data_IF_513637860952
#
_entry.id   IF_513637860952
#
_cell.length_a   1.000
_cell.length_b   1.000
_cell.length_c   1.000
_cell.angle_alpha   90.00
_cell.angle_beta   90.00
_cell.angle_gamma   90.00
#
_symmetry.space_group_name_H-M   'P 1'
#
loop_
_entity.id
_entity.type
_entity.pdbx_description
1 polymer ?
#
# COMPACT_ATOMS: atom_id res chain seq x y z
N UNK A 1 -12.27 -0.86 14.97
CA UNK A 1 -10.81 0.26 14.71
C UNK A 1 -10.94 0.75 13.49
N UNK A 2 -11.25 2.04 13.25
CA UNK A 2 -11.17 3.56 12.14
C UNK A 2 -9.84 2.71 10.96
N UNK A 3 -10.31 2.50 9.72
CA UNK A 3 -9.67 2.81 8.55
C UNK A 3 -9.21 4.24 7.95
N UNK A 4 -8.57 4.59 7.46
CA UNK A 4 -8.53 5.54 6.91
C UNK A 4 -8.57 5.96 5.77
N UNK A 5 -8.57 4.68 5.13
CA UNK A 5 -9.26 4.94 3.95
C UNK A 5 -10.12 3.03 3.13
N UNK A 6 -11.18 3.05 2.07
CA UNK A 6 -11.78 2.14 1.42
C UNK A 6 -11.23 1.83 0.54
N UNK A 7 -11.16 0.48 -0.38
CA UNK A 7 -10.99 0.59 -1.96
C UNK A 7 -12.28 0.47 -2.61
N UNK A 8 -12.19 1.91 -3.38
CA UNK A 8 -13.35 2.35 -4.20
C UNK A 8 -13.15 1.58 -5.86
N UNK A 9 -13.32 0.49 -6.16
CA UNK A 9 -13.15 -0.09 -7.33
C UNK A 9 -13.89 0.36 -8.46
N UNK A 10 -13.77 0.36 -10.11
CA UNK A 10 -13.66 0.68 -10.70
C UNK A 10 -15.19 0.45 -11.26
N UNK A 11 -15.45 -0.64 -11.11
CA UNK A 11 -16.82 -1.39 -11.22
C UNK A 11 -18.13 -0.19 -10.70
N UNK A 12 -18.06 0.49 -9.76
CA UNK A 12 -18.66 1.57 -9.40
C UNK A 12 -19.45 2.32 -10.42
N UNK A 13 -18.73 2.75 -11.72
CA UNK A 13 -18.76 3.28 -12.81
C UNK A 13 -19.70 2.96 -14.11
N UNK A 14 -20.11 1.33 -13.71
CA UNK A 14 -20.92 0.32 -14.89
C UNK A 14 -21.51 -0.28 -14.13
N UNK A 15 -21.59 -0.48 -12.56
CA UNK A 15 -22.63 -1.30 -11.83
C UNK A 15 -23.86 -1.23 -12.31
N UNK A 16 -24.93 -1.94 -12.54
CA UNK A 16 -26.29 -1.50 -12.72
C UNK A 16 -27.17 -1.22 -11.52
N UNK A 17 -27.04 -1.76 -10.56
CA UNK A 17 -27.95 -1.52 -8.92
C UNK A 17 -27.03 0.39 -8.91
N UNK A 18 -25.74 0.53 -9.31
CA UNK A 18 -25.51 2.01 -8.51
C UNK A 18 -25.54 3.12 -9.49
N UNK A 19 -25.50 2.67 -10.95
CA UNK A 19 -25.65 3.94 -12.24
C UNK A 19 -27.81 3.76 -12.15
N UNK A 20 -28.30 2.97 -11.91
CA UNK A 20 -29.79 3.34 -11.45
C UNK A 20 -30.29 4.07 -10.61
N UNK A 21 -29.22 4.29 -9.70
CA UNK A 21 -29.63 5.81 -8.44
C UNK A 21 -29.18 7.01 -8.89
N UNK A 22 -30.53 7.97 -8.80
CA UNK A 22 -30.02 9.20 -8.53
C UNK A 22 -28.83 9.84 -8.02
N UNK A 23 -27.50 10.65 -8.47
CA UNK A 23 -26.31 11.12 -8.26
C UNK A 23 -26.56 11.92 -6.81
N UNK A 24 -27.46 12.29 -6.31
CA UNK A 24 -27.45 12.33 -4.72
C UNK A 24 -27.44 11.60 -4.02
N UNK A 25 -28.12 10.06 -4.26
CA UNK A 25 -28.14 8.62 -3.66
C UNK A 25 -26.91 8.01 -3.79
N UNK A 26 -26.46 8.42 -5.15
CA UNK A 26 -24.63 7.66 -4.87
C UNK A 26 -23.90 8.48 -3.89
N UNK A 27 -23.73 9.81 -4.30
CA UNK A 27 -23.13 10.35 -3.01
C UNK A 27 -23.37 9.70 -1.69
N UNK A 28 -24.54 9.65 -1.22
CA UNK A 28 -25.21 9.02 0.12
C UNK A 28 -24.60 7.92 0.10
N UNK A 29 -24.38 6.93 -0.48
CA UNK A 29 -23.69 6.08 -0.61
C UNK A 29 -22.39 5.91 -0.27
N UNK A 30 -21.82 6.55 -0.94
CA UNK A 30 -20.07 6.40 -0.64
C UNK A 30 -19.87 7.52 0.50
N UNK A 31 -20.65 8.20 1.19
CA UNK A 31 -20.75 9.06 2.40
C UNK A 31 -20.53 7.95 3.71
N UNK A 32 -21.75 6.68 3.20
CA UNK A 32 -22.29 5.18 4.03
C UNK A 32 -21.02 4.96 4.50
N UNK A 33 -19.90 4.29 3.14
CA UNK A 33 -18.95 3.67 2.87
C UNK A 33 -17.53 4.66 3.72
N UNK A 34 -17.60 5.21 3.57
CA UNK A 34 -16.71 6.69 4.74
C UNK A 34 -16.94 6.31 6.00
N UNK A 35 -18.25 6.43 6.54
CA UNK A 35 -18.34 6.34 7.65
C UNK A 35 -19.09 5.08 8.37
N UNK A 36 -18.80 3.75 7.67
CA UNK A 36 -18.17 2.45 7.98
C UNK A 36 -16.70 2.30 8.07
N UNK A 37 -16.12 2.80 7.15
CA UNK A 37 -14.70 2.45 6.98
C UNK A 37 -14.21 3.49 8.37
N UNK A 38 -14.52 4.40 8.62
CA UNK A 38 -13.70 5.03 10.23
C UNK A 38 -15.04 4.36 11.32
N UNK A 39 -15.01 3.51 11.35
CA UNK A 39 -16.17 2.90 12.22
C UNK A 39 -17.22 3.50 12.88
N UNK A 40 -17.60 4.50 12.67
CA UNK A 40 -18.43 5.67 13.21
C UNK A 40 -20.16 5.05 12.94
N UNK A 41 -20.22 4.19 11.77
CA UNK A 41 -21.23 3.86 11.24
C UNK A 41 -22.67 3.11 12.30
N UNK A 42 -21.25 2.22 12.84
CA UNK A 42 -22.18 0.85 14.08
C UNK A 42 -22.59 1.70 15.05
N UNK A 43 -22.30 3.12 15.72
CA UNK A 43 -22.34 3.83 16.75
C UNK A 43 -22.89 4.84 16.66
N UNK A 44 -23.31 5.46 15.54
CA UNK A 44 -24.25 6.50 15.28
C UNK A 44 -25.55 6.40 15.12
N UNK A 45 -26.17 6.86 15.86
CA UNK A 45 -27.92 7.32 15.78
C UNK A 45 -28.42 7.61 14.51
N UNK A 46 -29.34 7.72 14.19
CA UNK A 46 -29.82 7.99 13.14
C UNK A 46 -29.68 9.69 12.69
N UNK A 47 -30.09 10.52 13.57
CA UNK A 47 -29.74 12.00 13.94
C UNK A 47 -28.71 12.55 13.16
N UNK A 48 -27.31 11.22 13.75
CA UNK A 48 -26.11 11.87 13.68
C UNK A 48 -25.67 11.43 11.74
N UNK A 49 -26.43 10.14 11.97
CA UNK A 49 -25.87 10.10 10.38
C UNK A 49 -26.48 11.21 9.28
N UNK A 50 -27.90 11.39 9.75
CA UNK A 50 -28.61 12.44 9.03
C UNK A 50 -27.36 13.64 8.65
N UNK A 51 -27.04 14.34 10.01
CA UNK A 51 -26.07 15.08 10.13
C UNK A 51 -24.56 15.37 9.51
N UNK A 52 -24.10 13.86 9.16
CA UNK A 52 -22.78 13.81 8.42
C UNK A 52 -23.31 13.34 6.78
N UNK A 53 -24.45 13.40 6.85
CA UNK A 53 -24.87 13.42 4.94
C UNK A 53 -25.31 14.46 4.68
N UNK A 54 -25.79 15.70 5.83
CA UNK A 54 -26.15 17.32 5.43
C UNK A 54 -27.24 16.84 4.91
N UNK A 55 -28.38 16.19 6.13
CA UNK A 55 -29.70 15.88 5.22
C UNK A 55 -30.87 15.89 6.70
N UNK A 56 -32.03 16.31 5.98
CA UNK A 56 -33.25 16.17 7.07
C UNK A 56 -33.52 14.70 7.23
N UNK A 57 -34.16 14.20 8.57
CA UNK A 57 -34.97 12.99 8.38
C UNK A 57 -35.78 12.72 7.38
N UNK A 58 -36.98 13.21 7.09
CA UNK A 58 -37.44 12.75 5.89
C UNK A 58 -36.43 12.40 4.60
N UNK A 59 -35.74 12.94 4.18
CA UNK A 59 -34.83 12.77 3.59
C UNK A 59 -34.20 11.26 3.84
N UNK A 60 -33.64 11.10 5.42
CA UNK A 60 -32.80 10.12 5.72
C UNK A 60 -33.25 8.91 5.32
N UNK A 61 -34.93 8.80 5.61
CA UNK A 61 -35.98 8.07 5.58
C UNK A 61 -35.95 7.39 4.09
N UNK A 62 -36.33 8.33 3.37
CA UNK A 62 -36.07 7.81 1.85
C UNK A 62 -34.88 6.98 1.40
N UNK A 63 -33.73 7.73 1.78
CA UNK A 63 -32.55 6.89 1.89
C UNK A 63 -32.43 5.71 2.43
N UNK A 64 -32.64 5.63 3.60
CA UNK A 64 -32.85 4.13 4.22
C UNK A 64 -33.82 3.14 3.56
N UNK A 65 -35.22 3.83 3.33
CA UNK A 65 -36.30 2.78 2.39
C UNK A 65 -35.34 2.02 0.72
N UNK A 66 -34.76 3.30 -0.13
CA UNK A 66 -34.27 2.84 -1.07
C UNK A 66 -33.04 2.25 -1.26
N UNK A 67 -31.96 2.29 -0.05
CA UNK A 67 -30.96 1.50 0.01
C UNK A 67 -31.18 0.06 0.60
N UNK A 68 -32.41 -0.23 1.27
CA UNK A 68 -33.23 -1.58 1.85
C UNK A 68 -33.23 -2.17 0.45
N UNK A 69 -34.63 -1.73 0.21
CA UNK A 69 -35.24 -2.03 -1.36
C UNK A 69 -33.93 -2.69 -2.29
N UNK A 70 -33.22 -1.96 -2.59
CA UNK A 70 -31.54 -2.36 -3.56
C UNK A 70 -30.67 -3.42 -3.08
N UNK A 71 -30.85 -3.21 -1.81
CA UNK A 71 -30.12 -4.49 -0.88
C UNK A 71 -28.42 -3.88 -0.74
N UNK A 72 -28.56 -2.34 -0.15
CA UNK A 72 -26.64 -1.96 -0.56
C UNK A 72 -27.15 -2.09 1.53
N UNK A 73 -27.80 -1.51 1.79
CA UNK A 73 -27.76 -1.68 3.70
C UNK A 73 -28.76 -2.98 4.41
N UNK A 74 -28.85 -3.04 5.25
CA UNK A 74 -29.65 -3.44 6.27
C UNK A 74 -30.25 -2.91 7.65
N UNK A 75 -30.99 -3.29 7.96
CA UNK A 75 -32.07 -2.43 8.78
C UNK A 75 -30.98 -1.64 9.90
N UNK A 76 -29.83 -2.34 10.01
CA UNK A 76 -28.90 -1.72 11.29
C UNK A 76 -28.09 -0.69 10.18
N UNK A 77 -28.12 -0.45 9.50
CA UNK A 77 -27.47 0.54 8.52
C UNK A 77 -25.58 -0.13 8.00
N UNK A 78 -26.07 -1.26 8.71
CA UNK A 78 -24.34 -1.95 7.57
C UNK A 78 -24.55 -2.75 6.19
N UNK A 79 -23.38 -2.38 5.53
CA UNK A 79 -23.19 -2.04 4.16
C UNK A 79 -23.13 -3.62 3.59
N UNK A 80 -24.14 -3.66 2.85
CA UNK A 80 -23.72 -5.15 2.27
C UNK A 80 -22.54 -5.88 1.28
N UNK A 81 -21.76 -6.78 1.37
CA UNK A 81 -20.99 -7.52 0.74
C UNK A 81 -19.90 -6.62 0.93
N UNK A 82 -19.64 -5.79 2.36
CA UNK A 82 -18.31 -4.60 2.60
C UNK A 82 -17.14 -5.99 2.58
N UNK A 83 -17.44 -6.66 3.62
CA UNK A 83 -16.04 -7.73 3.77
C UNK A 83 -15.73 -8.43 2.77
N UNK A 84 -16.76 -8.84 1.19
CA UNK A 84 -15.92 -9.22 0.22
C UNK A 84 -15.05 -8.10 -0.48
N UNK A 85 -15.48 -6.95 -0.35
CA UNK A 85 -14.72 -5.33 -0.85
C UNK A 85 -14.14 -4.89 -0.42
N UNK A 86 -13.51 -4.85 1.15
CA UNK A 86 -12.57 -4.99 2.03
C UNK A 86 -11.87 -5.95 2.36
N UNK A 87 -10.50 -6.29 2.23
CA UNK A 87 -9.68 -6.88 3.12
C UNK A 87 -9.60 -7.13 4.18
N UNK A 88 -9.38 -8.53 5.03
CA UNK A 88 -9.24 -7.99 6.68
C UNK A 88 -7.57 -7.54 6.58
N UNK A 89 -6.72 -7.65 5.58
CA UNK A 89 -5.30 -7.29 5.41
C UNK A 89 -4.85 -5.86 5.36
N UNK A 90 -6.16 -5.43 4.90
CA UNK A 90 -6.10 -3.42 4.93
C UNK A 90 -5.92 -3.13 6.39
N UNK A 91 -6.34 -3.81 7.47
CA UNK A 91 -6.51 -3.62 8.83
C UNK A 91 -4.87 -4.05 9.13
N UNK A 92 -4.48 -2.98 9.89
CA UNK A 92 -3.13 -3.18 10.38
C UNK A 92 -3.37 -3.40 12.22
N UNK A 93 -4.53 -3.27 12.46
CA UNK A 93 -5.06 -3.79 13.60
C UNK A 93 -4.63 -5.15 14.21
N UNK A 94 -4.86 -6.18 14.01
CA UNK A 94 -4.33 -7.08 14.27
C UNK A 94 -3.41 -7.61 14.46
N UNK A 95 -2.24 -7.37 13.43
CA UNK A 95 -0.81 -7.30 13.55
C UNK A 95 -0.50 -6.32 14.66
N UNK A 96 -0.90 -4.75 14.68
CA UNK A 96 -0.46 -3.92 15.70
C UNK A 96 -0.92 -4.56 17.13
N UNK A 97 -1.95 -5.01 17.56
CA UNK A 97 -2.19 -5.37 18.67
C UNK A 97 -1.39 -6.42 19.15
N UNK A 98 -0.69 -7.83 18.03
CA UNK A 98 -0.35 -8.78 18.67
C UNK A 98 1.14 -8.40 19.15
N UNK A 99 1.86 -7.33 17.80
CA UNK A 99 2.95 -6.84 18.14
C UNK A 99 2.84 -6.09 19.50
N UNK A 100 1.76 -5.56 20.15
CA UNK A 100 1.73 -4.77 21.18
C UNK A 100 1.71 -5.44 22.31
N UNK A 101 0.92 -6.69 22.16
CA UNK A 101 0.89 -7.54 23.17
C UNK A 101 1.93 -8.61 23.29
N UNK A 102 2.65 -8.64 22.25
CA UNK A 102 4.61 -9.13 22.30
C UNK A 102 5.47 -8.57 22.90
N UNK A 103 6.01 -7.27 22.46
CA UNK A 103 6.35 -5.75 23.01
C UNK A 103 5.87 -5.96 24.75
N UNK A 104 4.49 -6.47 25.51
CA UNK A 104 4.18 -6.42 26.63
C UNK A 104 4.27 -7.66 27.20
N UNK A 105 4.70 -8.57 26.49
CA UNK A 105 4.91 -9.69 27.29
C UNK A 105 6.43 -10.17 27.10
N UNK A 106 7.48 -9.63 26.54
CA UNK A 106 8.85 -9.34 26.43
C UNK A 106 9.36 -8.56 27.27
N UNK A 107 8.64 -7.14 27.57
CA UNK A 107 8.85 -6.09 28.82
C UNK A 107 8.60 -7.04 30.44
N UNK A 108 7.80 -7.62 30.02
CA UNK A 108 7.32 -8.02 31.23
C UNK A 108 8.20 -9.05 31.39
N UNK A 109 8.67 -10.24 30.79
CA UNK A 109 9.94 -11.38 30.93
C UNK A 109 10.92 -10.50 31.38
N UNK A 110 11.42 -9.36 31.25
CA UNK A 110 12.54 -8.86 31.00
C UNK A 110 12.50 -8.05 32.60
N UNK A 111 11.38 -8.10 33.30
CA UNK A 111 11.13 -7.76 34.49
C UNK A 111 11.46 -8.32 35.32
N UNK A 112 11.56 -9.90 35.21
CA UNK A 112 12.21 -11.12 36.20
C UNK A 112 13.47 -11.12 35.79
N UNK A 113 14.17 -10.31 35.72
CA UNK A 113 15.70 -10.19 35.73
C UNK A 113 16.02 -9.22 37.61
N UNK A 114 16.41 -10.11 38.45
CA UNK A 114 17.01 -10.23 39.65
C UNK A 114 17.34 -8.41 39.50
N UNK A 115 16.80 -7.29 39.89
CA UNK A 115 17.87 -6.55 40.68
C UNK A 115 16.23 -5.79 41.60
N UNK A 116 16.76 -5.83 42.92
CA UNK A 116 16.77 -4.94 44.15
C UNK A 116 15.56 -3.70 43.67
N UNK A 117 13.96 -3.87 43.69
CA UNK A 117 13.10 -2.39 44.29
C UNK A 117 13.88 -1.25 45.09
N UNK A 118 14.44 -0.82 43.84
CA UNK A 118 14.55 0.65 44.77
C UNK A 118 13.75 1.57 45.51
N UNK A 119 13.47 1.32 46.82
CA UNK A 119 12.62 2.06 47.56
C UNK A 119 11.99 3.12 47.49
N UNK A 120 10.76 3.90 46.54
CA UNK A 120 10.92 5.29 46.08
C UNK A 120 10.26 5.55 47.49
N UNK A 121 11.11 6.65 48.28
CA UNK A 121 10.11 7.70 49.48
C UNK A 121 9.22 8.61 48.06
N UNK A 122 8.14 8.42 48.82
CA UNK A 122 7.08 9.57 48.30
C UNK A 122 7.27 11.10 48.32
N UNK A 123 6.39 11.84 48.01
CA UNK A 123 6.66 13.04 47.89
C UNK A 123 7.49 14.27 47.19
N UNK A 124 7.28 14.37 46.01
CA UNK A 124 6.69 15.87 46.13
C UNK A 124 6.53 16.41 44.52
N UNK A 125 5.63 17.45 44.56
CA UNK A 125 5.63 17.78 42.74
C UNK A 125 6.74 18.60 42.34
N UNK A 126 7.48 18.56 41.40
CA UNK A 126 8.02 19.52 40.37
C UNK A 126 7.30 19.21 38.69
N UNK A 127 6.90 20.59 38.59
CA UNK A 127 6.78 21.50 37.29
C UNK A 127 8.06 20.85 35.87
N UNK A 128 7.20 21.58 34.96
CA UNK A 128 7.58 21.90 33.75
C UNK A 128 9.25 21.65 33.48
N UNK A 129 9.51 21.07 32.14
CA UNK A 129 9.79 22.37 31.29
C UNK A 129 10.27 21.27 29.75
N UNK A 130 10.15 22.31 28.78
CA UNK A 130 10.00 22.08 27.36
C UNK A 130 11.58 21.40 27.08
N UNK A 131 11.71 20.76 25.87
CA UNK A 131 12.40 20.33 24.80
C UNK A 131 13.78 20.78 24.88
N UNK A 132 14.14 20.33 23.64
CA UNK A 132 16.03 20.55 22.93
C UNK A 132 16.92 19.90 23.76
N UNK A 133 18.00 18.77 23.34
CA UNK A 133 19.01 18.91 22.76
C UNK A 133 19.33 17.99 22.31
N UNK A 134 19.91 17.59 21.05
CA UNK A 134 20.98 16.49 20.03
C UNK A 134 22.02 16.38 21.25
N UNK A 135 22.90 15.29 20.38
CA UNK A 135 24.20 15.29 20.67
C UNK A 135 24.55 13.90 20.28
N UNK A 136 24.68 13.81 19.37
CA UNK A 136 25.89 12.30 18.80
C UNK A 136 27.35 11.80 19.96
N UNK A 137 27.64 11.12 20.08
CA UNK A 137 29.13 10.41 20.31
C UNK A 137 29.11 9.21 19.67
N UNK A 138 29.50 8.67 19.29
CA UNK A 138 30.62 7.27 19.10
C UNK A 138 31.34 6.65 20.41
N UNK A 139 31.53 5.86 20.35
CA UNK A 139 32.36 5.00 20.78
C UNK A 139 32.54 3.53 20.25
N UNK A 140 33.58 3.27 19.11
CA UNK A 140 34.13 2.19 19.33
C UNK A 140 35.11 1.24 20.65
N UNK A 141 34.50 -0.13 21.05
CA UNK A 141 35.72 -1.02 21.27
C UNK A 141 35.72 -2.27 20.98
N UNK A 142 36.26 -3.03 20.02
CA UNK A 142 36.75 -4.46 20.10
C UNK A 142 37.37 -5.29 20.95
N UNK A 143 36.62 -6.40 21.04
CA UNK A 143 37.64 -7.76 21.37
C UNK A 143 37.30 -8.83 20.98
N UNK A 144 37.26 -9.90 20.37
CA UNK A 144 37.12 -11.11 20.32
C UNK A 144 37.94 -12.28 21.15
N UNK A 145 37.69 -13.66 21.02
CA UNK A 145 37.22 -14.75 20.67
C UNK A 145 36.90 -15.51 21.53
N UNK A 146 35.55 -16.50 21.54
CA UNK A 146 36.06 -17.85 21.64
C UNK A 146 34.96 -19.07 20.97
N UNK A 147 35.14 -20.14 20.60
CA UNK A 147 34.75 -21.61 20.50
C UNK A 147 34.63 -22.31 20.86
N UNK A 148 33.16 -23.12 21.20
CA UNK A 148 32.52 -23.76 20.89
C UNK A 148 31.79 -24.29 21.69
N UNK A 149 30.32 -25.36 21.04
CA UNK A 149 29.25 -26.14 21.45
C UNK A 149 28.20 -26.26 21.39
N UNK A 150 27.50 -27.26 20.62
CA UNK A 150 26.13 -27.40 19.89
C UNK A 150 25.03 -27.70 20.70
N UNK A 151 23.82 -26.44 20.34
CA UNK A 151 22.58 -26.93 20.66
C UNK A 151 21.48 -26.73 20.06
N UNK A 152 20.64 -27.64 19.16
CA UNK A 152 19.92 -28.13 17.71
C UNK A 152 18.92 -26.42 18.20
N UNK A 153 19.25 -25.41 17.21
CA UNK A 153 18.45 -24.31 17.16
C UNK A 153 17.25 -24.19 16.12
N UNK A 154 16.18 -24.54 16.55
CA UNK A 154 14.44 -23.82 15.79
C UNK A 154 15.06 -22.43 15.01
N UNK A 155 14.82 -22.75 13.59
CA UNK A 155 14.89 -21.88 12.54
C UNK A 155 14.77 -20.75 13.09
N UNK A 156 15.55 -19.08 12.84
CA UNK A 156 15.01 -17.82 13.00
C UNK A 156 15.01 -17.83 11.86
N UNK A 157 14.11 -16.71 11.49
CA UNK A 157 13.90 -15.50 10.36
C UNK A 157 15.59 -14.99 9.52
N UNK A 158 15.46 -15.04 8.66
CA UNK A 158 16.59 -14.67 7.83
C UNK A 158 16.92 -12.77 8.17
N UNK A 159 18.19 -12.21 8.91
CA UNK A 159 17.85 -10.92 9.13
C UNK A 159 18.12 -10.30 7.85
N UNK A 160 17.76 -9.24 7.49
CA UNK A 160 17.93 -8.40 6.21
C UNK A 160 19.19 -7.08 6.67
N UNK A 161 20.29 -7.49 5.79
CA UNK A 161 21.14 -6.74 5.41
C UNK A 161 21.29 -5.73 4.42
N UNK A 162 21.83 -4.24 4.94
CA UNK A 162 22.60 -3.72 3.92
C UNK A 162 23.62 -4.63 2.79
N UNK A 163 23.60 -4.17 1.41
CA UNK A 163 24.79 -4.63 0.53
C UNK A 163 25.69 -4.65 1.27
N UNK A 164 26.44 -5.84 0.86
CA UNK A 164 27.68 -6.34 1.01
C UNK A 164 28.81 -5.65 0.40
N UNK A 165 30.11 -4.76 0.73
CA UNK A 165 31.00 -4.35 0.35
C UNK A 165 31.92 -4.91 -0.97
N UNK A 166 31.57 -6.53 -1.02
CA UNK A 166 32.32 -7.65 -1.54
C UNK A 166 31.39 -9.04 -2.41
N UNK A 167 30.35 -8.09 -2.43
CA UNK A 167 28.55 -8.76 -3.00
C UNK A 167 29.13 -9.22 -4.70
N UNK A 168 29.00 -10.07 -4.85
CA UNK A 168 29.34 -10.46 -6.48
C UNK A 168 28.21 -11.70 -6.70
N UNK A 169 28.30 -12.01 -7.88
CA UNK A 169 26.93 -13.05 -8.79
C UNK A 169 28.15 -14.32 -8.07
N UNK A 170 26.87 -15.24 -7.11
CA UNK A 170 27.02 -16.15 -7.11
C UNK A 170 27.65 -17.41 -8.30
N UNK A 171 28.03 -18.51 -7.80
CA UNK A 171 27.87 -19.72 -8.84
C UNK A 171 26.32 -20.06 -9.32
N UNK A 172 25.95 -20.12 -8.02
CA UNK A 172 24.23 -20.50 -8.31
C UNK A 172 23.38 -19.95 -9.24
N UNK A 173 23.62 -18.43 -8.91
CA UNK A 173 22.84 -17.01 -10.11
C UNK A 173 23.21 -17.24 -11.13
N UNK A 174 24.66 -17.91 -11.51
CA UNK A 174 25.04 -18.36 -12.99
C UNK A 174 24.29 -19.19 -13.63
N UNK A 175 24.44 -20.51 -12.61
CA UNK A 175 23.73 -21.46 -13.54
C UNK A 175 22.35 -20.90 -13.53
N UNK A 176 21.85 -20.94 -12.44
CA UNK A 176 20.22 -20.42 -12.94
C UNK A 176 19.77 -19.61 -13.81
N UNK A 177 20.80 -18.68 -13.98
CA UNK A 177 20.61 -17.49 -15.12
C UNK A 177 21.09 -18.28 -16.76
N UNK A 178 22.06 -19.15 -16.48
CA UNK A 178 22.33 -19.95 -17.79
C UNK A 178 21.03 -20.78 -18.32
N UNK A 179 20.42 -21.93 -17.34
CA UNK A 179 19.29 -22.54 -17.34
C UNK A 179 18.16 -21.77 -17.77
N UNK A 180 17.85 -20.58 -17.79
CA UNK A 180 16.64 -19.83 -17.61
C UNK A 180 16.66 -18.99 -19.24
N UNK A 181 18.04 -18.84 -19.78
CA UNK A 181 18.00 -17.98 -20.80
C UNK A 181 18.80 -16.79 -20.93
N UNK A 182 19.02 -16.50 -19.49
CA UNK A 182 18.93 -14.84 -19.10
C UNK A 182 20.61 -14.64 -20.00
N UNK A 183 20.40 -13.69 -20.57
CA UNK A 183 21.44 -13.19 -20.98
C UNK A 183 22.28 -11.95 -20.76
N UNK A 184 23.16 -11.28 -20.94
CA UNK A 184 24.15 -10.29 -20.32
C UNK A 184 24.05 -10.21 -18.37
N UNK A 185 23.96 -10.78 -17.60
CA UNK A 185 24.31 -11.05 -16.24
C UNK A 185 25.25 -10.33 -15.55
N UNK A 186 26.38 -9.46 -15.97
CA UNK A 186 27.29 -8.33 -15.58
C UNK A 186 26.18 -7.74 -15.22
N UNK A 187 25.72 -7.01 -17.16
CA UNK A 187 24.69 -5.49 -17.19
C UNK A 187 23.34 -5.51 -15.87
N UNK A 188 22.99 -6.94 -15.84
CA UNK A 188 21.76 -6.67 -14.44
C UNK A 188 22.49 -6.49 -13.26
N UNK A 189 23.56 -7.25 -13.47
CA UNK A 189 24.22 -6.81 -11.98
C UNK A 189 24.73 -5.35 -11.69
N UNK A 190 25.40 -4.97 -12.39
CA UNK A 190 26.21 -3.62 -12.56
C UNK A 190 24.60 -2.42 -11.83
N UNK A 191 23.64 -2.75 -12.63
CA UNK A 191 22.12 -2.38 -12.63
C UNK A 191 21.65 -2.56 -11.25
N UNK A 192 21.78 -3.67 -10.61
CA UNK A 192 21.06 -3.90 -9.31
C UNK A 192 22.18 -3.45 -8.17
N UNK A 193 23.04 -2.87 -8.28
CA UNK A 193 24.31 -3.22 -7.28
C UNK A 193 23.89 -1.49 -7.18
N UNK A 194 23.80 -0.72 -8.46
CA UNK A 194 23.67 0.95 -8.61
C UNK A 194 22.37 1.09 -7.85
N UNK A 195 21.37 0.38 -8.09
CA UNK A 195 20.10 0.83 -7.58
C UNK A 195 20.00 0.75 -6.09
N UNK A 196 20.42 -0.59 -6.05
CA UNK A 196 20.45 -1.05 -4.12
C UNK A 196 21.32 0.20 -3.26
N UNK A 197 22.41 0.55 -3.68
CA UNK A 197 23.41 1.65 -2.99
C UNK A 197 22.55 2.52 -3.08
N UNK A 198 22.23 3.33 -4.27
CA UNK A 198 21.81 4.36 -4.58
C UNK A 198 20.27 4.30 -3.62
N UNK A 199 19.24 3.19 -3.25
CA UNK A 199 17.93 3.55 -2.48
C UNK A 199 18.27 3.03 -1.27
N UNK A 200 19.01 2.40 -0.48
CA UNK A 200 19.48 1.71 0.38
C UNK A 200 18.96 0.66 0.87
N UNK A 201 18.81 -0.58 -0.12
CA UNK A 201 17.92 -1.67 -0.17
C UNK A 201 18.37 -2.45 1.25
N UNK A 202 17.66 -3.03 1.98
CA UNK A 202 18.11 -4.13 2.60
C UNK A 202 17.48 -5.73 2.29
N UNK A 203 18.14 -6.74 2.36
CA UNK A 203 17.59 -8.11 1.92
C UNK A 203 18.33 -8.67 2.95
N UNK A 204 17.22 -9.99 3.28
CA UNK A 204 17.49 -10.99 3.84
C UNK A 204 18.86 -12.14 3.10
N UNK A 205 18.31 -12.19 1.52
CA UNK A 205 19.12 -13.21 0.66
C UNK A 205 18.86 -11.92 -0.35
N UNK A 206 20.84 -11.58 -1.01
CA UNK A 206 20.76 -10.81 -1.88
C UNK A 206 21.02 -11.57 -3.27
N UNK A 207 21.16 -13.19 -3.50
CA UNK A 207 21.15 -13.82 -4.40
C UNK A 207 19.90 -14.18 -4.76
N UNK A 208 18.75 -14.20 -4.13
CA UNK A 208 17.26 -14.19 -4.53
C UNK A 208 16.90 -12.45 -4.73
N UNK A 209 17.26 -11.84 -4.16
CA UNK A 209 17.21 -10.31 -4.90
C UNK A 209 17.30 -10.31 -6.26
N UNK A 210 18.70 -10.53 -6.33
CA UNK A 210 19.30 -10.32 -7.83
C UNK A 210 18.72 -11.47 -8.97
N UNK A 211 18.16 -12.28 -8.39
CA UNK A 211 17.27 -13.00 -9.14
C UNK A 211 16.08 -12.34 -9.88
N UNK A 212 15.46 -12.10 -8.96
CA UNK A 212 14.32 -11.21 -9.18
C UNK A 212 14.29 -10.26 -9.98
N UNK A 213 15.30 -9.13 -9.44
CA UNK A 213 15.71 -8.09 -10.57
C UNK A 213 16.09 -8.83 -11.97
N UNK A 214 17.06 -9.53 -11.92
CA UNK A 214 17.23 -10.14 -13.68
C UNK A 214 15.54 -10.67 -14.49
N UNK A 215 14.79 -11.45 -13.54
CA UNK A 215 13.45 -11.18 -13.92
C UNK A 215 12.31 -10.30 -14.39
N UNK A 216 12.75 -9.62 -13.03
CA UNK A 216 11.51 -7.86 -13.81
C UNK A 216 12.02 -6.91 -15.03
N UNK A 217 13.19 -7.56 -15.30
CA UNK A 217 14.27 -6.70 -16.57
C UNK A 217 14.76 -4.79 -15.40
N UNK A 218 15.06 -5.57 -14.66
CA UNK A 218 15.48 -4.18 -13.73
C UNK A 218 16.30 -3.34 -14.39
N UNK A 219 16.89 -3.96 -15.16
CA UNK A 219 18.40 -3.20 -16.24
C UNK A 219 17.47 -2.81 -17.60
N UNK A 220 16.60 -3.10 -17.86
CA UNK A 220 15.66 -2.61 -18.78
C UNK A 220 15.95 -3.21 -21.24
N UNK A 221 17.16 -3.77 -20.15
CA UNK A 221 18.29 -4.72 -21.13
C UNK A 221 17.18 -4.52 -22.41
N UNK A 222 15.95 -5.90 -22.52
CA UNK A 222 15.33 -6.27 -23.83
C UNK A 222 14.34 -5.14 -24.34
N UNK A 223 14.60 -4.19 -23.54
CA UNK A 223 13.60 -2.96 -24.78
C UNK A 223 14.83 -1.96 -25.94
N UNK A 224 16.37 -2.78 -25.60
CA UNK A 224 17.04 -1.96 -26.39
C UNK A 224 17.08 -2.82 -27.71
N UNK A 225 16.63 -4.37 -27.66
CA UNK A 225 16.81 -5.56 -28.53
C UNK A 225 15.67 -5.17 -29.63
N UNK A 226 14.52 -4.57 -29.12
CA UNK A 226 13.64 -4.05 -30.29
C UNK A 226 13.82 -3.86 -31.74
N UNK A 227 14.29 -3.56 -32.63
CA UNK A 227 14.22 -2.47 -33.28
C UNK A 227 13.10 -1.91 -33.26
N UNK A 228 12.85 -0.26 -33.28
CA UNK A 228 12.21 0.42 -33.27
C UNK A 228 10.83 -0.16 -33.72
N UNK A 229 9.93 -0.42 -33.32
CA UNK A 229 8.22 -1.10 -33.80
C UNK A 229 7.82 0.62 -34.59
N UNK A 230 8.06 0.73 -35.77
CA UNK A 230 7.09 1.75 -36.14
C UNK A 230 6.03 1.91 -35.36
N UNK A 231 6.01 3.01 -34.98
CA UNK A 231 5.05 3.67 -34.52
C UNK A 231 3.51 3.77 -35.16
N UNK A 232 3.17 2.64 -35.75
CA UNK A 232 1.82 3.01 -36.12
C UNK A 232 0.77 3.86 -35.80
N UNK A 233 1.18 5.03 -35.67
CA UNK A 233 0.32 5.80 -35.10
C UNK A 233 -1.43 5.20 -35.68
N UNK A 234 -2.23 4.92 -34.51
CA UNK A 234 -3.52 4.61 -34.26
C UNK A 234 -4.12 5.80 -35.01
N UNK A 235 -4.20 5.87 -36.18
CA UNK A 235 -5.40 7.43 -36.74
C UNK A 235 -6.82 7.32 -35.39
N UNK A 236 -6.22 9.02 -35.14
CA UNK A 236 -7.13 9.48 -34.41
C UNK A 236 -8.36 9.20 -35.12
N UNK A 237 -9.70 9.18 -34.25
CA UNK A 237 -10.59 9.30 -34.75
C UNK A 237 -11.63 10.80 -35.16
N UNK A 238 -10.32 11.74 -35.19
CA UNK A 238 -10.94 13.03 -35.18
C UNK A 238 -10.08 13.52 -36.43
N UNK A 239 -9.45 12.62 -37.47
CA UNK A 239 -8.92 12.98 -38.30
C UNK A 239 -9.24 13.72 -39.71
N UNK A 240 -10.80 13.28 -40.08
CA UNK A 240 -11.47 13.87 -41.06
C UNK A 240 -12.07 15.08 -41.35
N UNK A 241 -11.28 16.16 -40.24
CA UNK A 241 -11.72 17.83 -40.81
C UNK A 241 -11.07 18.70 -41.43
N UNK A 242 -9.57 17.99 -42.49
CA UNK A 242 -8.93 18.69 -42.88
C UNK A 242 -8.83 18.42 -44.48
N UNK A 243 -9.75 17.87 -44.75
CA UNK A 243 -10.17 17.33 -46.37
C UNK A 243 -11.52 17.94 -46.89
N UNK A 244 -12.05 18.66 -45.98
CA UNK A 244 -12.95 19.83 -46.97
C UNK A 244 -12.21 21.03 -47.31
N UNK A 245 -12.16 20.84 -48.72
CA UNK A 245 -12.05 21.90 -50.26
C UNK A 245 -12.91 22.85 -50.10
N UNK A 246 -12.85 23.86 -49.05
CA UNK A 246 -13.73 24.92 -49.35
C UNK A 246 -14.03 26.00 -50.07
N UNK A 247 -13.00 25.40 -51.47
CA UNK A 247 -12.83 26.60 -52.40
C UNK A 247 -13.53 26.09 -53.70
N UNK A 248 -14.75 24.85 -53.75
CA UNK A 248 -15.36 24.35 -54.82
C UNK A 248 -16.85 24.53 -54.64
N UNK A 249 -17.27 25.22 -53.44
CA UNK A 249 -18.45 25.30 -53.28
C UNK A 249 -19.53 26.55 -53.30
N UNK A 250 -18.97 27.73 -54.31
CA UNK A 250 -19.27 28.78 -54.56
C UNK A 250 -19.88 29.69 -56.19
N UNK A 251 -20.09 28.31 -56.82
CA UNK A 251 -20.47 29.23 -58.34
C UNK A 251 -22.34 28.69 -58.39
N UNK A 252 -23.32 29.47 -58.25
CA UNK A 252 -24.36 29.96 -58.60
C UNK A 252 -25.33 29.60 -57.40
N UNK A 253 -25.59 31.35 -56.81
CA UNK A 253 -26.57 31.16 -56.41
C UNK A 253 -27.89 31.37 -57.67
N UNK A 254 -28.44 30.71 -57.21
CA UNK A 254 -30.32 30.21 -57.61
C UNK A 254 -30.86 30.10 -56.42
N UNK A 255 -31.82 30.77 -55.84
CA UNK A 255 -33.33 30.37 -55.18
C UNK A 255 -34.14 30.22 -56.03
N UNK A 256 -34.55 28.64 -56.36
CA UNK A 256 -36.05 28.07 -56.35
C UNK A 256 -36.72 26.71 -55.66
#
# INVERSE_FOLDING_TARGET
MSNPWFRMYSEFAHDPKVQMLPEVMQRRYVMLMCMRCSNALVTLQADEIAFHLRIDAAQLEETKALFLAKGFINDAWELLNWEKRQFSSDTSAQRVAKHRAAKKAAEEATRNGDVTLPQQKSNALDTDTDTDTDTEKNKEHATVPAAAAVAPKSSRKPSKTPLPSDFAISAEVKAWAEAKGHANLQAHFDSFVGKARASGYTYADWDQALQNAIRDDWAKLGTQQRPPAAQQARPSRHSNFEQINYHEGIQNGRIT
#
